data_IF_784668859524
#
_entry.id   IF_784668859524
#
_cell.length_a   1.000
_cell.length_b   1.000
_cell.length_c   1.000
_cell.angle_alpha   90.00
_cell.angle_beta   90.00
_cell.angle_gamma   90.00
#
_symmetry.space_group_name_H-M   'P 1'
#
loop_
_entity.id
_entity.type
_entity.pdbx_description
1 polymer ?
#
# COMPACT_ATOMS: atom_id res chain seq x y z
N UNK A 1 -19.38 -10.41 -19.63
CA UNK A 1 -18.40 -9.20 -19.50
C UNK A 1 -18.55 -8.98 -18.39
N UNK A 2 -17.20 -9.16 -17.73
CA UNK A 2 -16.71 -9.21 -16.15
C UNK A 2 -16.88 -7.73 -15.66
N UNK A 3 -18.00 -7.52 -15.37
CA UNK A 3 -18.14 -5.74 -14.68
C UNK A 3 -16.55 -5.91 -14.06
N UNK A 4 -16.03 -4.86 -13.61
CA UNK A 4 -14.84 -4.64 -13.03
C UNK A 4 -15.83 -3.48 -11.78
N UNK A 5 -15.77 -4.34 -10.92
CA UNK A 5 -16.36 -3.52 -9.56
C UNK A 5 -15.85 -2.32 -9.53
N UNK A 6 -16.53 -0.93 -9.31
CA UNK A 6 -16.27 0.23 -9.44
C UNK A 6 -15.50 0.88 -8.09
N UNK A 7 -14.45 1.98 -7.98
CA UNK A 7 -13.51 1.58 -6.82
C UNK A 7 -14.57 2.05 -5.35
N UNK A 8 -15.83 2.57 -5.52
CA UNK A 8 -16.70 2.67 -4.15
C UNK A 8 -17.35 1.62 -4.26
N UNK A 9 -17.51 0.24 -4.69
CA UNK A 9 -17.83 -1.00 -4.58
C UNK A 9 -17.05 -1.69 -3.69
N UNK A 10 -15.99 -1.83 -4.24
CA UNK A 10 -14.74 -2.46 -3.56
C UNK A 10 -14.19 -1.45 -2.04
N UNK A 11 -14.45 -0.19 -2.24
CA UNK A 11 -14.33 0.37 -1.09
C UNK A 11 -15.35 0.00 0.42
N UNK A 12 -16.59 -0.31 -0.14
CA UNK A 12 -17.59 -0.75 0.83
C UNK A 12 -17.81 -1.96 0.74
N UNK A 13 -16.92 -2.93 -0.11
CA UNK A 13 -16.97 -4.56 0.59
C UNK A 13 -16.49 -4.92 1.92
N UNK A 14 -18.09 -5.21 2.67
CA UNK A 14 -17.70 -5.97 3.88
C UNK A 14 -17.30 -7.26 4.13
N UNK A 15 -17.38 -7.71 2.57
CA UNK A 15 -16.87 -9.56 2.61
C UNK A 15 -15.23 -9.74 3.06
N UNK A 16 -14.37 -8.62 3.04
CA UNK A 16 -13.09 -9.09 3.15
C UNK A 16 -12.48 -9.94 2.29
N UNK A 17 -13.36 -11.08 1.13
CA UNK A 17 -12.18 -12.15 0.86
C UNK A 17 -11.38 -11.79 -0.11
N UNK A 18 -11.56 -10.76 -0.96
CA UNK A 18 -10.08 -10.23 -1.25
C UNK A 18 -8.85 -9.41 -0.82
N UNK A 19 -7.87 -9.16 -0.88
CA UNK A 19 -6.78 -7.93 -0.31
C UNK A 19 -6.89 -6.68 -0.70
N UNK A 20 -8.26 -6.12 -0.76
CA UNK A 20 -8.69 -4.53 -1.72
C UNK A 20 -7.07 -3.56 -1.05
N UNK A 21 -6.35 -4.15 -0.17
CA UNK A 21 -5.31 -2.73 0.57
C UNK A 21 -4.32 -2.19 -0.44
N UNK A 22 -4.26 -3.20 -1.72
CA UNK A 22 -3.42 -2.22 -2.75
C UNK A 22 -4.10 -1.70 -3.67
N UNK A 23 -5.25 -1.91 -3.76
CA UNK A 23 -6.21 -0.71 -4.82
C UNK A 23 -6.63 0.43 -3.72
N UNK A 24 -7.06 0.23 -2.67
CA UNK A 24 -7.16 1.46 -2.13
C UNK A 24 -5.74 2.43 -1.32
N UNK A 25 -4.86 2.27 -1.45
CA UNK A 25 -3.97 2.58 -0.52
C UNK A 25 -3.56 3.92 -0.91
N UNK A 26 -3.73 3.90 -2.70
CA UNK A 26 -3.22 5.62 -2.86
C UNK A 26 -4.59 7.05 -2.36
N UNK A 27 -5.82 6.20 -2.77
CA UNK A 27 -6.95 7.42 -1.88
C UNK A 27 -6.75 6.94 -0.43
N UNK A 28 -6.03 6.43 0.49
CA UNK A 28 -6.02 6.63 1.85
C UNK A 28 -4.85 7.31 2.01
N UNK A 29 -3.74 6.99 1.03
CA UNK A 29 -2.91 8.57 1.35
C UNK A 29 -3.36 9.85 1.25
N UNK A 30 -3.70 9.91 -0.13
CA UNK A 30 -4.19 10.99 -0.18
C UNK A 30 -5.16 11.79 0.56
N UNK A 31 -6.29 11.26 0.93
CA UNK A 31 -7.01 11.33 2.19
C UNK A 31 -6.19 11.32 3.84
N UNK A 32 -5.21 11.02 3.78
CA UNK A 32 -4.56 11.06 4.84
C UNK A 32 -3.72 12.51 4.88
N UNK A 33 -3.23 12.76 3.68
CA UNK A 33 -2.87 14.00 3.15
C UNK A 33 -3.89 15.42 3.56
N UNK A 34 -4.56 15.76 3.23
CA UNK A 34 -5.81 16.29 3.15
C UNK A 34 -6.44 16.35 4.77
N UNK A 35 -6.14 15.55 5.74
CA UNK A 35 -6.17 15.50 6.88
C UNK A 35 -5.15 15.58 7.97
N UNK A 36 -4.45 16.02 7.22
CA UNK A 36 -3.39 16.86 8.16
C UNK A 36 -2.97 17.94 7.96
N UNK A 37 -3.70 18.40 6.88
CA UNK A 37 -3.25 19.67 6.37
C UNK A 37 -4.39 20.29 7.07
N UNK A 38 -5.96 19.88 7.01
CA UNK A 38 -6.99 20.19 7.98
C UNK A 38 -6.31 20.77 9.15
N UNK A 39 -5.92 19.52 9.80
CA UNK A 39 -5.68 19.28 11.31
C UNK A 39 -4.21 20.50 11.80
N UNK A 40 -3.64 20.63 10.67
CA UNK A 40 -2.54 21.78 10.91
C UNK A 40 -3.09 23.11 10.63
N UNK A 41 -4.02 23.57 9.98
CA UNK A 41 -5.14 24.90 9.78
C UNK A 41 -5.71 24.75 10.98
N UNK A 42 -6.20 23.75 11.70
CA UNK A 42 -7.77 23.93 12.61
C UNK A 42 -6.99 24.16 14.17
N UNK A 43 -5.12 23.63 14.24
CA UNK A 43 -4.33 24.06 15.13
C UNK A 43 -4.07 25.30 15.29
N UNK A 44 -3.56 25.95 13.96
CA UNK A 44 -3.25 27.65 13.89
C UNK A 44 -4.27 28.23 14.73
N UNK A 45 -5.29 28.17 13.81
CA UNK A 45 -6.42 28.97 14.30
C UNK A 45 -6.69 29.07 15.53
N UNK A 46 -7.07 28.01 16.62
CA UNK A 46 -7.32 27.48 17.48
C UNK A 46 -5.84 28.27 18.29
N UNK A 47 -4.44 28.18 17.90
CA UNK A 47 -3.53 28.76 18.89
C UNK A 47 -3.71 30.26 18.82
N UNK A 48 -3.89 30.84 17.76
CA UNK A 48 -4.57 32.24 17.88
C UNK A 48 -5.41 32.58 18.70
N UNK A 49 -6.25 31.99 19.42
CA UNK A 49 -7.16 31.87 20.55
C UNK A 49 -6.75 31.57 21.51
N UNK A 50 -5.53 31.60 21.81
CA UNK A 50 -4.41 31.50 23.20
C UNK A 50 -3.33 32.64 23.39
N UNK A 51 -3.31 33.25 22.02
CA UNK A 51 -2.86 34.27 21.97
C UNK A 51 -2.01 34.58 20.93
N UNK A 52 -1.74 35.95 20.33
CA UNK A 52 -1.11 36.44 19.16
C UNK A 52 0.97 35.56 19.05
N UNK A 53 1.08 35.29 20.02
CA UNK A 53 2.20 34.74 19.89
C UNK A 53 2.63 33.59 19.50
N UNK A 54 1.29 32.68 20.21
CA UNK A 54 1.04 31.23 20.48
C UNK A 54 0.76 30.90 18.83
N UNK A 55 0.16 31.73 18.22
CA UNK A 55 -0.71 31.86 16.47
C UNK A 55 0.80 31.87 15.69
N UNK A 56 1.54 32.32 16.16
CA UNK A 56 2.41 33.09 15.29
C UNK A 56 3.35 31.91 15.80
N UNK A 57 4.05 31.52 16.23
CA UNK A 57 4.80 29.85 16.58
C UNK A 57 3.96 29.02 16.00
N UNK A 58 2.57 28.68 15.57
CA UNK A 58 2.13 27.40 14.96
C UNK A 58 1.77 27.59 13.53
N UNK A 59 2.27 28.87 13.58
CA UNK A 59 2.28 28.93 11.91
C UNK A 59 3.63 28.44 11.44
N UNK A 60 4.78 28.20 12.09
CA UNK A 60 6.28 28.00 11.65
C UNK A 60 5.55 26.32 11.98
N UNK A 61 5.15 25.67 12.72
CA UNK A 61 5.09 24.66 13.20
C UNK A 61 4.31 23.79 12.67
N UNK A 62 3.45 23.95 12.23
CA UNK A 62 2.18 23.32 11.41
C UNK A 62 2.54 22.95 10.38
N UNK A 63 2.83 24.06 9.41
CA UNK A 63 4.24 22.29 8.28
C UNK A 63 5.62 22.07 8.60
N UNK A 64 6.08 22.23 9.29
CA UNK A 64 6.98 21.40 9.90
C UNK A 64 6.55 19.92 10.54
N UNK A 65 5.20 20.13 10.87
CA UNK A 65 4.54 19.16 11.85
C UNK A 65 4.03 18.34 10.50
N UNK A 66 3.35 18.90 9.31
CA UNK A 66 2.61 18.06 8.47
C UNK A 66 3.52 17.41 7.59
N UNK A 67 4.52 18.14 7.49
CA UNK A 67 5.69 16.95 6.56
C UNK A 67 5.93 16.12 7.13
N UNK A 68 6.57 15.90 8.12
CA UNK A 68 6.42 14.94 9.56
C UNK A 68 4.99 13.78 9.45
N UNK A 69 4.54 14.09 9.27
CA UNK A 69 3.21 13.15 9.40
C UNK A 69 2.98 12.76 8.06
N UNK A 70 3.21 13.49 7.19
CA UNK A 70 2.69 13.08 5.57
C UNK A 70 4.23 11.70 5.22
N UNK A 71 5.23 12.23 5.55
CA UNK A 71 6.47 11.39 5.83
C UNK A 71 6.53 10.38 6.71
N UNK A 72 5.55 10.19 7.78
CA UNK A 72 5.78 9.09 8.51
C UNK A 72 4.20 7.68 7.71
N UNK A 73 3.09 8.50 7.39
CA UNK A 73 2.17 8.32 6.59
C UNK A 73 2.54 7.57 5.43
N UNK A 74 3.86 7.90 4.83
CA UNK A 74 4.18 7.51 3.37
C UNK A 74 4.84 6.53 3.85
N UNK A 75 5.99 5.90 5.09
CA UNK A 75 6.58 4.90 5.02
C UNK A 75 5.61 3.73 5.56
N UNK A 76 4.92 4.29 6.33
CA UNK A 76 3.63 3.15 6.71
C UNK A 76 3.11 2.82 5.75
N UNK A 77 2.33 3.35 5.02
CA UNK A 77 1.96 2.85 3.35
C UNK A 77 3.09 1.97 2.52
N UNK A 78 4.14 2.45 2.46
CA UNK A 78 4.84 1.65 2.23
C UNK A 78 5.62 0.05 3.06
N UNK A 79 5.37 0.37 3.88
CA UNK A 79 5.22 -0.80 4.51
C UNK A 79 4.28 -1.95 4.20
N UNK A 80 3.10 -1.42 4.42
CA UNK A 80 1.61 -2.06 4.16
C UNK A 80 2.05 -2.41 2.45
N UNK A 81 2.23 -1.62 2.00
CA UNK A 81 2.57 -2.15 0.59
C UNK A 81 3.59 -3.81 0.25
N UNK A 82 4.90 -3.41 0.88
CA UNK A 82 5.79 -4.35 0.95
C UNK A 82 5.43 -5.21 1.53
N UNK A 83 4.50 -5.40 2.73
CA UNK A 83 4.05 -7.20 3.58
C UNK A 83 2.80 -7.78 2.43
N UNK A 84 2.40 -7.14 1.81
CA UNK A 84 1.11 -7.57 0.86
C UNK A 84 2.06 -7.74 -0.61
N UNK A 85 2.87 -7.39 -0.83
CA UNK A 85 3.68 -7.78 -2.10
C UNK A 85 4.61 -9.24 -1.86
N UNK A 86 4.90 -9.19 -0.68
CA UNK A 86 5.69 -10.60 0.26
C UNK A 86 4.83 -11.77 0.30
N UNK A 87 3.45 -11.44 0.62
CA UNK A 87 1.84 -12.58 0.78
C UNK A 87 2.23 -13.06 -1.13
N UNK A 88 2.11 -11.66 -2.18
CA UNK A 88 1.39 -12.33 -3.22
C UNK A 88 3.30 -13.28 -3.92
N UNK A 89 4.12 -12.60 -3.19
CA UNK A 89 5.62 -13.70 -3.95
C UNK A 89 5.37 -14.85 -3.80
N UNK A 90 4.80 -15.35 -2.34
CA UNK A 90 4.89 -16.69 -1.95
C UNK A 90 4.23 -17.08 -2.17
N UNK A 91 2.81 -17.06 -2.48
CA UNK A 91 1.86 -17.64 -3.61
C UNK A 91 2.13 -18.41 -5.08
N UNK A 92 3.43 -18.16 -5.86
CA UNK A 92 3.95 -18.29 -6.71
C UNK A 92 4.61 -19.75 -6.25
N UNK A 93 3.89 -20.68 -7.57
CA UNK A 93 4.66 -21.91 -7.71
C UNK A 93 6.04 -22.30 -7.65
N UNK A 94 6.99 -22.74 -7.21
CA UNK A 94 8.49 -22.80 -7.44
C UNK A 94 8.47 -23.43 -9.38
N UNK A 95 9.14 -22.69 -10.01
CA UNK A 95 9.59 -23.13 -11.19
C UNK A 95 9.60 -24.29 -11.16
N UNK A 96 8.85 -25.28 -12.02
CA UNK A 96 9.10 -26.66 -12.20
C UNK A 96 9.95 -26.57 -12.51
N UNK A 97 11.05 -27.50 -11.74
CA UNK A 97 12.07 -28.21 -11.99
C UNK A 97 11.79 -29.00 -13.51
N UNK A 98 12.52 -28.55 -14.46
CA UNK A 98 12.41 -29.21 -15.80
C UNK A 98 13.45 -30.62 -15.46
N UNK A 99 12.91 -31.81 -14.80
CA UNK A 99 13.13 -33.10 -14.66
C UNK A 99 13.85 -33.69 -16.04
N UNK A 100 14.84 -33.56 -16.59
CA UNK A 100 14.93 -33.84 -17.99
C UNK A 100 14.53 -35.29 -17.87
N UNK A 101 14.02 -35.30 -19.05
CA UNK A 101 13.00 -36.64 -19.51
C UNK A 101 13.97 -37.69 -19.52
N UNK A 102 13.31 -38.76 -18.72
CA UNK A 102 14.50 -39.99 -18.54
C UNK A 102 14.87 -39.83 -20.28
N UNK A 103 16.03 -40.59 -20.50
CA UNK A 103 16.73 -40.17 -21.94
C UNK A 103 16.25 -42.35 -22.09
N UNK A 104 15.40 -42.03 -23.01
CA UNK A 104 14.87 -43.40 -24.12
C UNK A 104 15.41 -43.90 -23.65
N UNK A 105 15.30 -45.39 -23.26
CA UNK A 105 15.53 -46.38 -23.42
C UNK A 105 15.71 -47.43 -24.27
N UNK A 106 16.69 -46.82 -25.45
CA UNK A 106 16.52 -46.93 -26.91
C UNK A 106 17.67 -48.60 -26.52
N UNK A 107 16.39 -49.41 -26.47
CA UNK A 107 16.64 -51.11 -27.17
C UNK A 107 17.68 -51.20 -27.67
N UNK A 108 18.60 -52.57 -26.85
CA UNK A 108 19.94 -53.55 -27.80
C UNK A 108 19.44 -53.82 -28.82
N UNK A 109 20.14 -53.49 -30.09
CA UNK A 109 20.35 -53.65 -31.24
C UNK A 109 20.26 -55.25 -31.27
N UNK A 110 19.76 -55.86 -32.25
CA UNK A 110 19.99 -57.37 -32.51
C UNK A 110 20.93 -57.41 -33.40
N UNK A 111 22.14 -58.47 -32.81
CA UNK A 111 23.11 -59.23 -33.48
C UNK A 111 22.70 -59.41 -34.99
N UNK A 112 23.00 -59.39 -35.99
CA UNK A 112 23.64 -60.19 -37.12
C UNK A 112 24.94 -60.08 -37.25
#
# INVERSE_FOLDING_TARGET
MEEKKGFWSCLFDLSFSELITMRVIKVLYAVGILIAAMVGLILIVKAFGQGFGTGLLYVIAAPISFIFLVIIARIGMELVLTLFRIEENTRKPAPAEETPAPASAEEPEPAE
#
